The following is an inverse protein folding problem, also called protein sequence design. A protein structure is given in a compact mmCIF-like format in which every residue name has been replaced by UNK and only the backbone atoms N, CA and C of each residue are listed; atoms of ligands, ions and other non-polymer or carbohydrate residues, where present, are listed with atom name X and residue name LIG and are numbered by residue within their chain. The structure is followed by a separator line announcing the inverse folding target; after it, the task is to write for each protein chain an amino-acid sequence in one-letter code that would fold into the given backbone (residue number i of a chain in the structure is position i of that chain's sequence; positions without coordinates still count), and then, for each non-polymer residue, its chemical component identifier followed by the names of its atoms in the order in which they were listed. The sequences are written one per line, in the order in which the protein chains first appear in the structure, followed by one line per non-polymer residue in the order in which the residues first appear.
data_IF_644250835666
#
_entry.id   IF_644250835666
#
_cell.length_a   1.000
_cell.length_b   1.000
_cell.length_c   1.000
_cell.angle_alpha   90.00
_cell.angle_beta   90.00
_cell.angle_gamma   90.00
#
_symmetry.space_group_name_H-M   'P 1'
#
loop_
_entity.id
_entity.type
_entity.pdbx_description
1 polymer ?
#
# COMPACT_ATOMS: atom_id res chain seq x y z
N UNK A 1 -16.79 -2.96 -17.08
CA UNK A 1 -16.14 -1.11 -17.12
C UNK A 1 -16.71 -0.47 -15.78
N UNK A 2 -17.61 -0.29 -15.76
CA UNK A 2 -18.49 0.63 -14.56
C UNK A 2 -18.15 -0.10 -13.15
N UNK A 3 -18.67 -1.33 -12.83
CA UNK A 3 -18.46 -1.97 -11.89
C UNK A 3 -16.35 -1.72 -11.75
N UNK A 4 -15.58 -2.07 -12.44
CA UNK A 4 -14.16 -2.04 -12.19
C UNK A 4 -13.51 -0.94 -12.05
N UNK A 5 -14.64 0.10 -12.52
CA UNK A 5 -14.45 1.88 -12.19
C UNK A 5 -14.51 2.04 -10.03
N UNK A 6 -15.71 1.46 -10.02
CA UNK A 6 -16.41 1.36 -8.68
C UNK A 6 -15.39 0.54 -7.89
N UNK A 7 -14.59 -0.31 -8.43
CA UNK A 7 -13.83 -1.17 -7.34
C UNK A 7 -12.51 -0.53 -6.89
N UNK A 8 -12.00 0.03 -8.55
CA UNK A 8 -10.84 1.27 -7.97
C UNK A 8 -10.64 2.18 -7.19
N UNK A 9 -12.13 3.35 -7.35
CA UNK A 9 -12.57 3.94 -6.83
C UNK A 9 -12.33 3.79 -5.30
N UNK A 10 -13.00 2.99 -4.35
CA UNK A 10 -12.83 2.33 -3.21
C UNK A 10 -11.80 1.82 -2.82
N UNK A 11 -10.77 0.90 -3.68
CA UNK A 11 -9.59 0.20 -2.80
C UNK A 11 -8.33 1.87 -3.05
N UNK A 12 -8.34 2.83 -4.24
CA UNK A 12 -7.79 3.87 -4.13
C UNK A 12 -8.06 4.57 -2.78
N UNK A 13 -8.99 5.09 -2.74
CA UNK A 13 -10.06 5.61 -1.40
C UNK A 13 -9.93 5.17 0.05
N UNK A 14 -9.57 3.82 -0.03
CA UNK A 14 -9.90 2.71 1.53
C UNK A 14 -8.24 3.21 1.49
N UNK A 15 -6.98 3.02 0.81
CA UNK A 15 -5.77 3.04 1.10
C UNK A 15 -5.31 4.25 1.73
N UNK A 16 -5.95 5.26 0.75
CA UNK A 16 -5.41 6.85 0.82
C UNK A 16 -5.59 6.95 2.33
N UNK A 17 -7.15 6.87 2.63
CA UNK A 17 -7.79 7.00 3.93
C UNK A 17 -6.79 6.61 5.44
N UNK A 18 -7.08 4.77 4.97
CA UNK A 18 -5.73 4.02 6.37
C UNK A 18 -4.65 4.66 6.29
N UNK A 19 -4.31 5.11 5.26
CA UNK A 19 -2.65 5.56 5.26
C UNK A 19 -2.47 7.29 6.45
N UNK A 20 -3.50 8.13 5.42
CA UNK A 20 -3.71 8.92 6.43
C UNK A 20 -4.22 9.16 7.64
N UNK A 21 -5.11 8.27 8.20
CA UNK A 21 -5.47 8.33 9.69
C UNK A 21 -4.19 7.14 10.12
N UNK A 22 -3.66 6.43 9.56
CA UNK A 22 -2.64 5.89 10.52
C UNK A 22 -1.33 7.02 10.85
N UNK A 23 -0.76 7.60 9.46
CA UNK A 23 -0.28 8.85 9.78
C UNK A 23 -0.50 9.48 10.93
N UNK A 24 -1.86 10.33 10.51
CA UNK A 24 -2.54 11.05 11.99
C UNK A 24 -2.01 10.41 13.27
N UNK A 25 -2.81 8.91 13.36
CA UNK A 25 -2.09 8.65 14.83
C UNK A 25 -0.74 8.62 14.96
N UNK A 26 0.18 8.17 14.24
CA UNK A 26 1.23 8.34 14.40
C UNK A 26 1.64 9.49 14.88
N UNK A 27 1.52 10.89 14.53
CA UNK A 27 2.05 11.99 14.53
C UNK A 27 1.25 12.91 16.04
N UNK A 28 0.26 11.99 16.49
CA UNK A 28 -0.68 12.31 17.01
C UNK A 28 -0.13 11.64 18.73
N UNK A 29 0.15 10.36 18.31
CA UNK A 29 1.02 9.54 19.88
C UNK A 29 2.17 9.40 19.85
N UNK A 30 3.16 9.57 18.64
CA UNK A 30 4.54 9.56 18.84
C UNK A 30 5.01 9.89 19.78
N UNK A 31 4.92 11.70 19.78
CA UNK A 31 5.33 12.38 21.03
C UNK A 31 4.92 11.89 22.71
N UNK A 32 4.01 11.34 22.73
CA UNK A 32 3.52 10.83 24.60
C UNK A 32 4.28 9.56 24.71
N UNK A 33 4.87 8.74 23.86
CA UNK A 33 5.28 7.29 24.20
C UNK A 33 6.63 7.32 25.05
N UNK A 34 6.76 7.03 25.81
CA UNK A 34 7.60 7.10 26.89
C UNK A 34 9.02 5.80 26.85
N UNK A 35 9.13 6.13 25.56
CA UNK A 35 10.57 5.75 25.00
C UNK A 35 11.93 7.19 24.46
N UNK A 36 13.27 6.65 24.45
CA UNK A 36 14.15 7.69 23.86
C UNK A 36 13.72 7.96 22.84
N UNK A 37 13.97 9.40 22.64
CA UNK A 37 13.77 10.66 21.09
C UNK A 37 14.09 9.45 20.16
N UNK A 38 15.47 8.81 20.35
CA UNK A 38 15.76 8.19 19.12
C UNK A 38 15.21 6.74 18.57
N UNK A 39 14.23 6.31 19.32
CA UNK A 39 13.98 5.17 18.75
C UNK A 39 12.51 5.54 19.01
N UNK A 40 11.81 7.27 18.96
CA UNK A 40 10.58 7.13 18.30
C UNK A 40 10.41 6.86 16.69
N UNK A 41 11.79 7.46 16.21
CA UNK A 41 11.92 7.30 14.70
C UNK A 41 11.59 5.78 13.85
N UNK A 42 12.44 5.61 15.32
CA UNK A 42 12.04 3.67 14.32
C UNK A 42 10.92 3.07 14.62
N UNK A 43 10.41 3.39 15.86
CA UNK A 43 8.67 3.13 16.14
C UNK A 43 7.76 2.94 14.74
N UNK A 44 8.22 4.13 14.33
CA UNK A 44 7.41 5.13 13.32
C UNK A 44 7.71 4.26 12.24
N UNK A 45 9.13 3.85 11.71
CA UNK A 45 9.52 3.07 10.60
C UNK A 45 8.54 1.80 10.65
N UNK A 46 8.66 0.97 11.55
CA UNK A 46 8.38 -0.26 11.86
C UNK A 46 6.75 -0.15 11.28
N UNK A 47 5.92 0.85 12.47
CA UNK A 47 4.34 1.24 11.96
C UNK A 47 3.96 1.58 10.89
N UNK A 48 4.68 2.34 10.15
CA UNK A 48 4.52 2.79 8.68
C UNK A 48 4.37 1.53 7.96
N UNK A 49 5.27 0.83 7.53
CA UNK A 49 6.24 -1.19 6.90
C UNK A 49 4.74 -1.39 7.34
N UNK A 50 4.51 -1.77 8.35
CA UNK A 50 2.83 -2.27 8.99
C UNK A 50 1.88 -1.52 7.95
N UNK A 51 1.61 -0.48 7.88
CA UNK A 51 0.43 0.42 7.08
C UNK A 51 0.60 -0.11 5.62
N UNK A 52 1.62 -0.42 5.01
CA UNK A 52 1.86 -0.60 3.93
C UNK A 52 0.97 -2.11 3.16
N UNK A 53 2.01 -3.06 4.31
CA UNK A 53 1.71 -4.39 4.45
C UNK A 53 -0.39 -4.42 4.48
N UNK A 54 -0.89 -3.42 5.28
CA UNK A 54 -1.77 -3.63 5.17
C UNK A 54 -2.71 -3.15 4.25
N UNK A 55 -1.75 -1.81 3.53
CA UNK A 55 -2.90 -1.78 2.34
C UNK A 55 -2.13 -1.82 0.88
N UNK A 56 -1.41 -2.88 0.65
CA UNK A 56 -0.89 -4.14 -0.32
C UNK A 56 -2.16 -4.79 0.42
N UNK A 57 -2.36 -6.17 1.54
CA UNK A 57 -3.42 -7.04 1.24
C UNK A 57 -4.50 -6.34 1.37
N UNK A 58 -4.83 -5.01 1.13
CA UNK A 58 -6.42 -4.66 0.50
C UNK A 58 -6.46 -4.29 -1.19
N UNK A 59 -5.38 -4.28 -1.65
CA UNK A 59 -5.45 -4.58 -3.16
C UNK A 59 -5.34 -5.80 -3.27
N UNK A 60 -4.42 -6.68 -2.33
CA UNK A 60 -4.71 -8.07 -2.70
C UNK A 60 -6.14 -9.15 -2.61
N UNK A 61 -6.50 -8.61 -2.29
CA UNK A 61 -7.96 -9.06 -1.49
C UNK A 61 -8.77 -8.24 -3.08
N UNK A 62 -8.66 -6.84 -3.49
CA UNK A 62 -8.80 -6.49 -4.39
C UNK A 62 -9.27 -7.02 -5.76
N UNK A 63 -7.47 -7.32 -6.03
CA UNK A 63 -7.50 -8.55 -7.46
C UNK A 63 -8.13 -9.80 -7.10
N UNK A 64 -8.03 -10.62 -6.10
CA UNK A 64 -8.86 -11.62 -5.95
C UNK A 64 -10.43 -11.50 -6.49
N UNK A 65 -10.91 -10.65 -5.60
CA UNK A 65 -12.33 -10.77 -5.66
C UNK A 65 -12.40 -10.57 -7.43
N UNK A 66 -11.92 -9.29 -8.13
CA UNK A 66 -11.83 -9.15 -9.26
C UNK A 66 -11.56 -10.29 -10.47
N UNK A 67 -10.62 -11.22 -10.22
CA UNK A 67 -10.60 -12.27 -10.76
C UNK A 67 -11.63 -13.09 -10.84
N UNK A 68 -12.35 -13.11 -9.76
CA UNK A 68 -13.51 -13.85 -9.31
C UNK A 68 -14.57 -13.44 -10.01
N UNK A 69 -14.43 -12.44 -10.75
CA UNK A 69 -15.64 -11.89 -11.51
C UNK A 69 -15.97 -11.77 -12.78
N UNK A 70 -16.34 -12.12 -13.84
CA UNK A 70 -16.67 -12.66 -15.06
C UNK A 70 -16.85 -11.36 -15.75
N UNK A 71 -15.87 -10.91 -16.50
CA UNK A 71 -15.84 -10.05 -17.32
C UNK A 71 -14.79 -8.52 -16.88
N UNK A 72 -14.38 -8.73 -15.64
CA UNK A 72 -12.95 -8.03 -15.32
C UNK A 72 -11.88 -8.15 -15.17
N UNK A 73 -11.76 -9.32 -16.14
CA UNK A 73 -10.40 -10.02 -16.77
C UNK A 73 -9.54 -10.82 -15.96
N UNK A 74 -8.42 -11.00 -15.64
CA UNK A 74 -7.63 -11.84 -15.40
C UNK A 74 -5.94 -11.67 -14.88
N UNK A 75 -5.83 -12.78 -13.70
CA UNK A 75 -4.14 -12.90 -13.80
C UNK A 75 -3.58 -13.49 -14.94
N UNK A 76 -2.69 -14.17 -15.23
CA UNK A 76 -1.98 -15.18 -16.01
C UNK A 76 -0.39 -15.32 -15.97
N UNK A 77 0.67 -16.29 -15.96
CA UNK A 77 1.61 -16.90 -16.09
C UNK A 77 2.05 -17.29 -14.84
N UNK A 78 3.05 -16.85 -13.55
CA UNK A 78 3.06 -18.04 -12.39
C UNK A 78 1.91 -17.28 -11.65
N UNK A 79 0.69 -18.10 -11.85
CA UNK A 79 -0.29 -17.61 -10.81
C UNK A 79 -1.31 -18.53 -10.71
N UNK A 80 -1.46 -19.32 -9.71
CA UNK A 80 -2.43 -20.37 -9.43
C UNK A 80 -4.05 -19.94 -8.80
N UNK A 81 -4.48 -18.63 -8.75
CA UNK A 81 -5.62 -18.07 -8.67
C UNK A 81 -5.47 -18.11 -7.07
N UNK A 82 -4.56 -18.09 -6.15
CA UNK A 82 -4.81 -18.41 -4.92
C UNK A 82 -4.78 -16.25 -4.23
N UNK A 83 -5.36 -16.30 -3.28
CA UNK A 83 -4.97 -15.12 -2.62
C UNK A 83 -3.60 -14.96 -2.55
N UNK A 84 -3.34 -15.65 -2.05
CA UNK A 84 -1.33 -15.69 -2.01
C UNK A 84 -0.69 -14.83 -3.25
N UNK A 85 -1.07 -15.71 -4.35
CA UNK A 85 -0.39 -15.16 -5.33
C UNK A 85 -0.80 -13.88 -5.89
N UNK A 86 -2.09 -13.41 -5.60
CA UNK A 86 -2.61 -12.10 -5.68
C UNK A 86 -2.18 -11.15 -4.77
N UNK A 87 -1.18 -11.60 -3.24
CA UNK A 87 -0.48 -10.80 -2.71
C UNK A 87 0.92 -10.61 -2.91
N UNK A 88 1.28 -11.50 -3.67
CA UNK A 88 2.57 -11.38 -4.21
C UNK A 88 2.82 -10.54 -5.37
N UNK A 89 1.55 -11.14 -6.13
CA UNK A 89 1.27 -9.43 -7.62
C UNK A 89 0.96 -8.07 -6.75
N UNK A 90 0.16 -8.04 -6.03
CA UNK A 90 0.34 -6.65 -4.93
C UNK A 90 1.52 -5.98 -4.64
N UNK A 91 2.31 -7.10 -3.34
CA UNK A 91 3.89 -6.50 -3.40
C UNK A 91 4.09 -5.87 -4.54
N UNK A 92 4.44 -6.77 -5.73
CA UNK A 92 5.12 -6.38 -6.96
C UNK A 92 4.99 -4.88 -7.76
N UNK A 93 3.63 -4.82 -7.38
CA UNK A 93 3.08 -3.38 -8.31
C UNK A 93 2.57 -2.59 -7.69
N UNK A 94 2.44 -2.36 -5.96
CA UNK A 94 2.56 -1.23 -5.02
C UNK A 94 3.64 -1.14 -4.79
N UNK A 95 4.87 -1.67 -5.19
CA UNK A 95 6.00 -0.70 -4.60
C UNK A 95 7.07 -0.90 -5.88
N UNK A 96 6.61 -0.94 -7.43
CA UNK A 96 6.74 -0.68 -8.41
C UNK A 96 7.58 -1.39 -9.09
N UNK A 97 7.88 -3.18 -8.03
CA UNK A 97 9.35 -3.78 -8.68
C UNK A 97 8.81 -4.46 -9.83
N UNK A 98 7.98 -4.78 -9.57
CA UNK A 98 7.18 -5.39 -11.32
C UNK A 98 8.31 -6.22 -11.91
N UNK A 99 8.67 -7.58 -11.04
CA UNK A 99 9.11 -8.68 -11.62
C UNK A 99 8.46 -9.32 -13.04
N UNK A 100 7.18 -9.05 -13.60
CA UNK A 100 6.84 -9.75 -14.44
C UNK A 100 6.31 -11.17 -15.07
N UNK A 101 6.38 -11.74 -13.70
CA UNK A 101 6.01 -13.62 -13.69
C UNK A 101 4.32 -13.25 -13.64
N UNK A 102 4.23 -12.50 -12.62
CA UNK A 102 2.44 -12.33 -13.05
C UNK A 102 1.58 -11.21 -13.92
N UNK A 103 1.25 -11.72 -15.34
CA UNK A 103 0.72 -10.02 -16.08
C UNK A 103 -0.96 -10.51 -16.21
N UNK A 104 -1.42 -9.18 -15.89
CA UNK A 104 -2.58 -8.48 -15.83
C UNK A 104 -3.51 -8.46 -16.89
N UNK A 105 -4.49 -8.75 -17.62
CA UNK A 105 -5.41 -8.94 -18.88
C UNK A 105 -7.10 -8.32 -18.18
N UNK A 106 -7.46 -7.53 -19.46
CA UNK A 106 -8.72 -6.96 -19.19
C UNK A 106 -8.44 -6.16 -18.28
N UNK A 107 -9.88 -5.62 -17.68
CA UNK A 107 -9.95 -4.53 -16.76
C UNK A 107 -9.43 -4.38 -15.70
N UNK A 108 -8.93 -5.56 -14.90
CA UNK A 108 -7.68 -5.79 -13.50
C UNK A 108 -6.09 -4.78 -13.97
N UNK A 109 -6.08 -4.96 -15.34
CA UNK A 109 -4.35 -3.98 -15.63
C UNK A 109 -4.68 -2.23 -15.18
N UNK A 110 -6.46 -1.98 -14.48
CA UNK A 110 -6.59 -0.28 -14.51
C UNK A 110 -6.20 -0.46 -13.06
N UNK A 111 -6.53 -1.85 -12.43
CA UNK A 111 -6.17 -1.42 -11.06
C UNK A 111 -4.65 -1.84 -10.90
N UNK A 112 -3.96 -2.24 -11.41
CA UNK A 112 -2.49 -2.45 -11.31
C UNK A 112 -1.57 -1.12 -11.72
N UNK A 113 -2.21 -0.69 -12.63
CA UNK A 113 -1.52 0.84 -12.68
C UNK A 113 -1.56 1.88 -11.62
N UNK A 114 -3.06 1.92 -11.25
CA UNK A 114 -3.80 2.73 -10.19
C UNK A 114 -3.16 2.51 -8.65
N UNK A 115 -2.84 1.13 -8.45
CA UNK A 115 -2.26 0.95 -7.12
C UNK A 115 -0.79 1.24 -7.26
N UNK A 116 -0.23 0.66 -8.71
CA UNK A 116 1.55 1.56 -8.41
C UNK A 116 1.71 2.81 -7.51
N UNK A 117 0.63 3.75 -8.75
CA UNK A 117 0.93 4.92 -8.54
C UNK A 117 0.20 5.26 -7.17
N UNK A 118 -0.60 4.84 -6.20
CA UNK A 118 -1.14 4.66 -5.35
C UNK A 118 0.36 4.91 -3.84
N UNK A 119 0.61 3.23 -3.97
CA UNK A 119 1.81 3.28 -3.27
C UNK A 119 3.02 3.64 -3.54
N UNK A 120 3.53 4.36 -4.98
CA UNK A 120 4.23 5.67 -5.34
C UNK A 120 3.90 6.58 -4.11
N UNK A 121 2.90 6.77 -4.09
CA UNK A 121 2.41 8.32 -3.85
C UNK A 121 2.23 7.70 -2.20
N UNK A 122 1.79 6.74 -1.33
CA UNK A 122 2.30 6.42 -0.12
C UNK A 122 3.53 6.67 0.73
N UNK A 123 4.27 5.48 0.14
CA UNK A 123 5.27 5.41 0.05
C UNK A 123 6.52 7.03 0.40
N UNK A 124 6.07 7.66 -0.69
CA UNK A 124 6.91 8.90 -0.66
C UNK A 124 6.74 9.91 0.43
N UNK A 125 5.09 9.86 0.43
CA UNK A 125 4.54 10.40 1.84
C UNK A 125 5.08 9.87 3.27
N UNK A 126 5.15 8.78 3.47
CA UNK A 126 5.83 7.97 4.48
C UNK A 126 7.22 8.82 4.70
N UNK A 127 8.59 8.41 3.58
CA UNK A 127 9.34 9.27 3.98
C UNK A 127 9.87 10.58 4.21
N UNK A 128 8.49 11.40 3.79
CA UNK A 128 8.98 12.51 4.15
C UNK A 128 8.02 13.27 5.24
N UNK A 129 7.52 12.09 6.05
CA UNK A 129 6.98 12.05 7.70
C UNK A 129 7.62 12.02 8.17
N UNK A 130 8.66 10.85 8.04
CA UNK A 130 9.73 10.55 8.67
C UNK A 130 10.60 11.66 8.93
N UNK A 131 11.38 11.72 7.87
CA UNK A 131 11.94 13.28 7.27
C UNK A 131 11.69 13.97 8.50
N UNK A 132 10.47 14.40 8.74
CA UNK A 132 10.39 15.30 9.57
C UNK A 132 10.34 15.16 11.18
N UNK A 133 9.98 13.66 11.57
CA UNK A 133 9.98 13.15 12.80
C UNK A 133 11.38 13.01 13.04
N UNK A 134 12.64 12.50 12.62
CA UNK A 134 13.73 13.24 12.34
C UNK A 134 14.72 14.01 12.88
N UNK A 135 13.73 14.94 12.10
CA UNK A 135 14.04 16.92 12.52
C UNK A 135 13.44 16.94 14.02
N UNK A 136 13.04 16.40 14.01
CA UNK A 136 12.37 16.53 15.48
C UNK A 136 13.08 15.80 16.48
N UNK A 137 13.16 14.58 16.15
CA UNK A 137 13.84 13.80 17.56
C UNK A 137 15.47 13.97 17.66
N UNK A 138 16.23 14.10 16.41
CA UNK A 138 17.20 14.09 16.30
C UNK A 138 18.47 14.83 16.70
N UNK A 139 18.99 15.14 17.24
CA UNK A 139 20.27 16.02 17.65
C UNK A 139 20.08 17.21 16.57
N UNK A 140 19.97 18.39 17.04
CA UNK A 140 20.46 19.64 16.00
C UNK A 140 21.73 19.65 16.36
N UNK A 141 22.88 20.02 15.20
CA UNK A 141 24.11 20.52 15.33
C UNK A 141 23.95 21.86 15.64
#
# INVERSE_FOLDING_TARGET
MLFSIIINAILVTAAVTIHYEMLYQLAKKLPSVPILPRFRVLLGVFTIILAHIFEIWLFALGYYLMINLEGLGALSGNFNQSLLDCSYFSFTSYTTLGFGDIEPSGHIRFLTGLESLTGLVLITWSASFLFLEMQKYWPKK
#
